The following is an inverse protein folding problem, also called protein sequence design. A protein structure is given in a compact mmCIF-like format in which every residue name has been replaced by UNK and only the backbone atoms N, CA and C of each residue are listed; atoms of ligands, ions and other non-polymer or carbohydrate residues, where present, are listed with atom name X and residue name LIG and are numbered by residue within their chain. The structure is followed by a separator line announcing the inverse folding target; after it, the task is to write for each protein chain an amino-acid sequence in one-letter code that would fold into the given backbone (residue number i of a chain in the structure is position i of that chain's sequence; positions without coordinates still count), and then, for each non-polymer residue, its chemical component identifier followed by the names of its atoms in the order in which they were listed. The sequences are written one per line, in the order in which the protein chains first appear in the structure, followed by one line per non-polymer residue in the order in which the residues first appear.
data_IF_132266879740
#
_entry.id   IF_132266879740
#
_cell.length_a   1.000
_cell.length_b   1.000
_cell.length_c   1.000
_cell.angle_alpha   90.00
_cell.angle_beta   90.00
_cell.angle_gamma   90.00
#
_symmetry.space_group_name_H-M   'P 1'
#
loop_
_entity.id
_entity.type
_entity.pdbx_description
1 polymer ?
#
# COMPACT_ATOMS: atom_id res chain seq x y z
N UNK A 1 19.54 -5.00 0.08
CA UNK A 1 20.11 -4.71 1.59
C UNK A 1 18.40 -4.55 2.01
N UNK A 2 17.46 -5.20 2.42
CA UNK A 2 16.21 -5.06 2.51
C UNK A 2 15.76 -4.24 4.16
N UNK A 3 15.65 -3.19 3.54
CA UNK A 3 15.02 -2.13 4.59
C UNK A 3 13.82 -2.41 5.09
N UNK A 4 13.26 -3.26 5.86
CA UNK A 4 11.81 -3.60 5.98
C UNK A 4 11.86 -2.40 6.23
N UNK A 5 10.57 -1.24 6.20
CA UNK A 5 9.96 -0.46 6.91
C UNK A 5 9.20 -0.50 7.95
N UNK A 6 9.81 -1.18 8.80
CA UNK A 6 9.01 -1.67 9.78
C UNK A 6 8.73 -0.53 10.63
N UNK A 7 6.81 -0.75 10.11
CA UNK A 7 5.47 -0.37 10.74
C UNK A 7 5.70 0.29 12.35
N UNK A 8 5.80 1.30 12.54
CA UNK A 8 6.78 2.34 13.77
C UNK A 8 5.30 2.03 14.54
N UNK A 9 4.49 1.22 14.69
CA UNK A 9 2.94 1.20 15.36
C UNK A 9 2.95 0.13 16.30
N UNK A 10 3.86 -0.21 17.27
CA UNK A 10 3.34 -0.83 18.63
C UNK A 10 2.37 0.16 19.21
N UNK A 11 1.10 -0.25 19.59
CA UNK A 11 0.37 0.00 20.26
C UNK A 11 -1.16 -0.58 20.46
N UNK A 12 -1.29 -1.69 21.31
CA UNK A 12 -2.39 -2.62 22.00
C UNK A 12 -3.84 -2.03 20.54
N UNK A 13 -4.42 -2.98 20.03
CA UNK A 13 -5.92 -3.55 19.42
C UNK A 13 -6.10 -4.63 20.13
N UNK A 14 -7.45 -4.14 20.53
CA UNK A 14 -8.61 -5.36 20.74
C UNK A 14 -9.48 -5.82 19.79
N UNK A 15 -9.58 -6.94 19.38
CA UNK A 15 -10.51 -6.85 17.85
C UNK A 15 -11.74 -7.14 18.58
N UNK A 16 -12.36 -6.53 17.77
CA UNK A 16 -14.08 -6.60 17.96
C UNK A 16 -14.63 -7.32 16.83
N UNK A 17 -14.99 -8.70 16.33
CA UNK A 17 -15.74 -9.52 15.38
C UNK A 17 -16.39 -8.64 14.38
N UNK A 18 -16.08 -8.25 13.67
CA UNK A 18 -16.04 -7.07 11.98
C UNK A 18 -16.65 -8.25 11.27
N UNK A 19 -18.03 -7.71 10.05
CA UNK A 19 -17.84 -8.83 9.32
C UNK A 19 -16.83 -9.35 8.00
N UNK A 20 -16.15 -9.78 7.79
CA UNK A 20 -15.26 -10.02 7.26
C UNK A 20 -15.11 -10.01 6.21
N UNK A 21 -16.27 -9.97 5.55
CA UNK A 21 -16.46 -9.90 3.83
C UNK A 21 -16.51 -8.90 3.57
N UNK A 22 -17.00 -7.73 3.94
CA UNK A 22 -17.13 -6.57 4.33
C UNK A 22 -15.90 -5.79 3.78
N UNK A 23 -14.70 -6.33 5.02
CA UNK A 23 -13.45 -6.16 4.87
C UNK A 23 -12.41 -6.69 3.74
N UNK A 24 -12.87 -7.74 3.04
CA UNK A 24 -12.47 -8.32 1.93
C UNK A 24 -12.18 -7.34 1.40
N UNK A 25 -13.34 -6.47 0.57
CA UNK A 25 -13.58 -6.13 -0.31
C UNK A 25 -12.91 -4.48 -0.29
N UNK A 26 -13.11 -4.07 0.74
CA UNK A 26 -12.52 -2.66 1.19
C UNK A 26 -11.09 -2.94 1.21
N UNK A 27 -10.50 -3.77 1.65
CA UNK A 27 -8.99 -4.00 1.47
C UNK A 27 -8.60 -4.23 -0.13
N UNK A 28 -9.50 -4.67 -0.75
CA UNK A 28 -9.20 -5.04 -2.65
C UNK A 28 -9.32 -3.92 -2.81
N UNK A 29 -10.13 -3.06 -2.65
CA UNK A 29 -10.07 -1.52 -3.10
C UNK A 29 -8.89 -0.55 -2.87
N UNK A 30 -8.67 -0.73 -1.51
CA UNK A 30 -7.77 -0.14 -1.10
C UNK A 30 -6.30 0.07 -1.68
N UNK A 31 -5.96 -1.73 -1.93
CA UNK A 31 -4.90 -1.99 -3.42
C UNK A 31 -4.78 -1.58 -4.28
N UNK A 32 -6.27 -1.77 -4.49
CA UNK A 32 -6.57 -1.23 -5.98
C UNK A 32 -5.81 0.16 -6.50
N UNK A 33 -6.78 1.47 -5.54
CA UNK A 33 -6.47 2.68 -5.65
C UNK A 33 -4.67 2.66 -5.15
N UNK A 34 -4.00 2.12 -4.52
CA UNK A 34 -2.48 2.15 -4.64
C UNK A 34 -1.68 2.04 -5.78
N UNK A 35 -2.51 0.66 -6.32
CA UNK A 35 -1.96 -0.01 -7.79
C UNK A 35 -2.17 1.00 -8.69
N UNK A 36 -3.41 2.21 -8.92
CA UNK A 36 -3.87 3.20 -9.87
C UNK A 36 -2.66 4.23 -9.78
N UNK A 37 -2.37 4.76 -8.11
CA UNK A 37 -1.08 5.52 -8.09
C UNK A 37 -0.10 5.39 -8.80
N UNK A 38 0.13 4.33 -8.47
CA UNK A 38 1.67 3.60 -9.06
C UNK A 38 1.71 3.67 -10.11
N UNK A 39 0.41 3.15 -11.04
CA UNK A 39 0.45 3.04 -12.77
C UNK A 39 0.81 4.48 -13.44
N UNK A 40 0.49 5.28 -12.64
CA UNK A 40 0.12 6.54 -13.15
C UNK A 40 1.50 7.88 -12.71
N UNK A 41 2.41 7.22 -12.06
CA UNK A 41 2.98 7.85 -11.34
C UNK A 41 4.53 8.17 -12.45
N UNK A 42 4.95 9.28 -12.54
CA UNK A 42 5.58 10.30 -13.23
C UNK A 42 6.90 10.95 -12.80
N UNK A 43 8.23 10.54 -12.87
CA UNK A 43 9.26 11.78 -12.77
C UNK A 43 9.09 13.04 -13.46
N UNK A 44 10.69 13.62 -13.07
CA UNK A 44 10.67 15.37 -13.19
C UNK A 44 10.02 15.10 -14.92
N UNK A 45 10.25 14.48 -16.17
CA UNK A 45 10.40 14.84 -17.22
C UNK A 45 8.83 14.42 -17.35
N UNK A 46 8.14 13.88 -16.97
CA UNK A 46 6.64 13.03 -17.42
C UNK A 46 6.51 11.91 -17.61
N UNK A 47 7.91 10.99 -17.52
CA UNK A 47 7.66 9.82 -17.96
C UNK A 47 7.25 8.77 -16.73
N UNK A 48 6.86 7.66 -17.17
CA UNK A 48 6.79 6.84 -16.07
C UNK A 48 7.84 5.99 -15.39
N UNK A 49 7.53 6.10 -13.91
CA UNK A 49 8.57 5.60 -13.14
C UNK A 49 8.54 4.26 -13.08
N UNK A 50 7.40 3.72 -13.43
CA UNK A 50 7.38 1.83 -12.77
C UNK A 50 6.70 1.46 -14.31
N UNK A 51 6.93 0.68 -14.83
CA UNK A 51 6.13 -0.71 -15.61
C UNK A 51 5.19 -0.41 -14.98
N UNK A 52 3.87 -1.44 -15.51
CA UNK A 52 2.63 -1.92 -14.84
C UNK A 52 3.60 -3.51 -14.09
N UNK A 53 3.90 -3.76 -14.16
CA UNK A 53 4.28 -5.55 -13.50
C UNK A 53 5.33 -4.69 -12.21
N UNK A 54 6.10 -3.49 -12.56
CA UNK A 54 6.54 -3.23 -10.99
C UNK A 54 5.51 -2.38 -9.81
N UNK A 55 4.72 -1.93 -10.73
CA UNK A 55 3.50 -1.43 -9.77
C UNK A 55 2.61 -2.30 -9.36
N UNK A 56 2.53 -3.38 -10.07
CA UNK A 56 1.97 -4.58 -9.36
C UNK A 56 2.87 -5.15 -8.37
N UNK A 57 3.88 -5.58 -8.82
CA UNK A 57 4.96 -6.22 -7.52
C UNK A 57 4.57 -5.05 -6.06
N UNK A 58 5.27 -3.59 -6.01
CA UNK A 58 4.81 -2.69 -5.30
C UNK A 58 3.02 -2.58 -4.20
N UNK A 59 2.53 -2.69 -5.39
CA UNK A 59 1.21 -3.01 -5.05
C UNK A 59 0.68 -4.03 -3.80
N UNK A 60 1.34 -5.26 -4.60
CA UNK A 60 1.39 -6.66 -3.36
C UNK A 60 2.60 -6.69 -1.97
N UNK A 61 3.42 -5.55 -1.71
CA UNK A 61 4.87 -5.92 -0.82
C UNK A 61 3.64 -5.90 0.58
N UNK A 62 2.32 -5.92 0.42
CA UNK A 62 1.99 -5.53 2.07
C UNK A 62 0.80 -6.83 1.86
N UNK A 63 0.91 -7.53 2.77
CA UNK A 63 -0.35 -8.67 3.17
C UNK A 63 -1.59 -8.02 3.10
N UNK A 64 -2.59 -8.93 3.08
CA UNK A 64 -4.52 -7.70 3.20
C UNK A 64 -4.50 -7.74 4.85
N UNK A 65 -3.72 -7.84 5.86
CA UNK A 65 -3.83 -8.33 6.94
C UNK A 65 -2.96 -6.81 7.24
N UNK A 66 -1.68 -6.75 6.93
CA UNK A 66 -1.40 -5.14 7.03
C UNK A 66 -1.69 -3.81 6.42
N UNK A 67 -2.62 -4.29 5.51
CA UNK A 67 -3.54 -3.30 4.76
C UNK A 67 -4.78 -3.01 5.71
N UNK A 68 -5.26 -3.93 6.43
CA UNK A 68 -6.24 -3.87 7.59
C UNK A 68 -5.95 -2.81 8.69
N UNK A 69 -4.90 -3.39 8.85
CA UNK A 69 -4.30 -2.58 10.00
C UNK A 69 -3.72 -1.02 9.94
N UNK A 70 -3.06 -1.19 8.85
CA UNK A 70 -2.35 0.70 7.95
C UNK A 70 -3.84 0.92 7.40
N UNK A 71 -4.86 0.67 6.96
CA UNK A 71 -5.89 1.67 6.35
C UNK A 71 -6.57 2.36 7.23
N UNK A 72 -6.52 2.18 8.72
CA UNK A 72 -7.43 3.27 9.81
C UNK A 72 -6.42 4.37 9.67
N UNK A 73 -5.21 4.61 9.33
CA UNK A 73 -4.35 5.89 9.39
C UNK A 73 -3.58 6.01 8.43
N UNK A 74 -3.45 5.87 7.35
CA UNK A 74 -2.98 5.76 5.85
C UNK A 74 -4.10 6.02 5.11
N UNK A 75 -3.93 6.88 3.99
CA UNK A 75 -4.99 6.80 2.75
C UNK A 75 -3.95 5.69 1.79
N UNK A 76 -4.44 5.29 0.97
CA UNK A 76 -3.91 4.54 -0.42
C UNK A 76 -2.73 5.52 -1.27
N UNK A 77 -3.14 6.49 -1.27
CA UNK A 77 -2.48 7.39 -2.17
C UNK A 77 -1.00 7.73 -1.09
N UNK A 78 -0.80 7.92 0.13
CA UNK A 78 0.00 8.16 0.81
C UNK A 78 1.08 7.24 0.79
N UNK A 79 0.29 5.85 1.11
CA UNK A 79 1.11 4.52 0.80
C UNK A 79 1.88 4.15 -0.29
N UNK A 80 1.27 5.01 -1.60
CA UNK A 80 1.73 4.77 -2.76
C UNK A 80 2.97 5.75 -2.96
N UNK A 81 2.84 7.02 -2.43
CA UNK A 81 3.65 7.57 -2.26
C UNK A 81 5.58 7.05 -1.63
N UNK A 82 4.83 6.48 -0.56
CA UNK A 82 5.81 6.25 0.93
C UNK A 82 6.69 4.69 -0.23
N UNK A 83 6.02 3.76 -0.86
CA UNK A 83 6.31 3.17 -2.10
C UNK A 83 7.09 3.63 -3.10
N UNK A 84 6.88 4.45 -3.90
CA UNK A 84 7.47 5.31 -4.50
C UNK A 84 8.73 5.71 -4.12
N UNK A 85 8.81 5.99 -3.19
CA UNK A 85 10.47 6.18 -2.36
C UNK A 85 10.81 5.30 -1.89
N UNK A 86 10.22 4.07 -1.20
CA UNK A 86 11.13 2.97 -1.06
C UNK A 86 11.48 2.12 -2.16
N UNK A 87 10.99 2.08 -3.06
CA UNK A 87 11.16 1.12 -4.09
C UNK A 87 11.46 1.32 -5.09
N UNK A 88 12.50 2.37 -5.19
CA UNK A 88 13.13 2.64 -6.58
C UNK A 88 14.33 2.93 -5.88
N UNK A 89 15.13 1.88 -5.96
CA UNK A 89 16.42 1.30 -5.63
C UNK A 89 17.02 1.03 -7.62
#
# INVERSE_FOLDING_TARGET
MMLKIACLFSFLYVTLPGNNNKTMEEIAAYRAKILQVLVNAKDADGKLRLTEDQAKQLANEFSDAELEEGMAFNTPEEVAELLLDSGLE
#
